data_IF_740900639201
#
_entry.id   IF_740900639201
#
_cell.length_a   1.000
_cell.length_b   1.000
_cell.length_c   1.000
_cell.angle_alpha   90.00
_cell.angle_beta   90.00
_cell.angle_gamma   90.00
#
_symmetry.space_group_name_H-M   'P 1'
#
loop_
_entity.id
_entity.type
_entity.pdbx_description
1 polymer ?
#
# COMPACT_ATOMS: atom_id res chain seq x y z
N UNK A 1 19.62 -3.69 -12.71
CA UNK A 1 19.02 -2.73 -11.70
C UNK A 1 18.90 -3.36 -10.37
N UNK A 2 19.58 -2.65 -9.24
CA UNK A 2 19.31 -2.97 -8.27
C UNK A 2 17.73 -2.39 -7.66
N UNK A 3 17.25 -3.03 -6.91
CA UNK A 3 16.47 -3.71 -6.34
C UNK A 3 16.07 -4.39 -4.99
N UNK A 4 15.25 -2.92 -3.98
CA UNK A 4 14.97 -3.32 -2.87
C UNK A 4 13.69 -4.18 -2.82
N UNK A 5 13.51 -5.44 -2.35
CA UNK A 5 12.07 -6.50 -1.93
C UNK A 5 11.71 -6.16 -0.36
N UNK A 6 10.60 -5.92 0.12
CA UNK A 6 10.34 -5.98 1.17
C UNK A 6 8.46 -6.56 0.94
N UNK A 7 8.36 -7.43 1.98
CA UNK A 7 7.28 -8.43 1.69
C UNK A 7 6.68 -8.78 3.30
N UNK A 8 5.25 -8.94 3.24
CA UNK A 8 4.20 -9.74 4.67
C UNK A 8 4.56 -11.22 4.04
N UNK A 9 3.03 -11.42 4.30
CA UNK A 9 2.56 -13.05 3.81
C UNK A 9 2.00 -12.70 2.45
N UNK A 10 1.02 -11.46 2.43
CA UNK A 10 0.18 -11.27 1.15
C UNK A 10 0.66 -9.79 0.19
N UNK A 11 1.26 -8.87 0.84
CA UNK A 11 1.84 -7.40 0.04
C UNK A 11 3.34 -7.70 0.08
N UNK A 12 3.57 -7.32 -1.40
CA UNK A 12 5.24 -7.25 -1.72
C UNK A 12 5.27 -5.99 -2.41
N UNK A 13 6.47 -5.40 -1.80
CA UNK A 13 6.94 -3.98 -2.36
C UNK A 13 7.53 -3.96 -3.29
N UNK A 14 8.32 -3.46 -4.69
CA UNK A 14 9.75 -3.83 -5.05
C UNK A 14 10.25 -2.50 -5.55
N UNK A 15 11.27 -2.07 -4.71
CA UNK A 15 11.59 -0.56 -5.27
C UNK A 15 12.68 -0.38 -5.69
N UNK A 16 12.56 -0.03 -6.98
CA UNK A 16 13.85 0.13 -8.22
C UNK A 16 14.75 1.50 -7.94
N UNK A 17 15.84 1.18 -7.26
CA UNK A 17 16.71 2.03 -6.53
C UNK A 17 17.66 2.87 -7.80
N UNK A 18 17.47 2.42 -8.79
CA UNK A 18 18.54 3.20 -9.98
C UNK A 18 18.33 4.56 -10.52
N UNK A 19 17.66 5.17 -10.09
CA UNK A 19 17.47 7.09 -10.10
C UNK A 19 16.08 7.34 -9.09
N UNK A 20 16.18 7.57 -7.71
CA UNK A 20 15.76 8.90 -7.38
C UNK A 20 14.89 10.14 -8.52
N UNK A 21 13.78 10.26 -8.33
CA UNK A 21 13.08 11.76 -8.58
C UNK A 21 12.62 12.66 -7.88
N UNK A 22 13.46 13.65 -8.35
CA UNK A 22 13.01 15.04 -7.03
C UNK A 22 11.39 15.16 -7.46
N UNK A 23 10.38 14.53 -7.40
CA UNK A 23 9.24 14.81 -7.37
C UNK A 23 8.23 14.20 -5.91
N UNK A 24 7.23 14.22 -6.03
CA UNK A 24 6.39 13.71 -5.39
C UNK A 24 6.33 11.85 -4.79
N UNK A 25 6.87 11.43 -5.85
CA UNK A 25 7.24 9.47 -6.31
C UNK A 25 8.28 9.05 -6.49
N UNK A 26 9.13 9.11 -5.53
CA UNK A 26 10.44 9.75 -5.72
C UNK A 26 11.03 8.20 -6.25
N UNK A 27 10.54 6.84 -6.43
CA UNK A 27 11.06 5.93 -6.84
C UNK A 27 10.37 5.80 -7.34
N UNK A 28 10.83 4.22 -8.96
CA UNK A 28 9.92 3.14 -9.27
C UNK A 28 9.56 2.23 -8.72
N UNK A 29 8.21 1.59 -8.56
CA UNK A 29 8.11 0.48 -7.61
C UNK A 29 6.92 -0.72 -8.19
N UNK A 30 7.05 -1.68 -7.92
CA UNK A 30 5.82 -2.47 -8.59
C UNK A 30 5.48 -2.70 -6.81
N UNK A 31 3.64 -3.04 -6.35
CA UNK A 31 3.26 -3.48 -5.65
C UNK A 31 2.24 -4.79 -5.77
N UNK A 32 2.58 -6.39 -5.50
CA UNK A 32 1.90 -7.43 -5.88
C UNK A 32 0.72 -7.65 -4.32
N UNK A 33 0.18 -8.11 -4.76
CA UNK A 33 -0.66 -8.40 -3.70
C UNK A 33 -1.42 -9.64 -3.65
N UNK A 34 -0.89 -11.26 -2.90
CA UNK A 34 -1.46 -12.45 -3.13
C UNK A 34 -0.77 -12.53 -4.86
N UNK A 35 0.52 -12.07 -5.44
CA UNK A 35 0.73 -12.36 -6.92
C UNK A 35 0.23 -11.74 -7.81
N UNK A 36 -1.05 -10.45 -7.19
CA UNK A 36 -1.93 -9.62 -8.50
C UNK A 36 -0.78 -8.41 -8.05
N UNK A 37 -1.43 -8.16 -9.91
CA UNK A 37 -0.14 -7.04 -10.01
C UNK A 37 -1.23 -5.61 -10.00
N UNK A 38 -0.99 -5.40 -8.52
CA UNK A 38 -1.75 -4.05 -8.16
C UNK A 38 -1.49 -2.73 -8.74
N UNK A 39 0.00 -2.54 -8.89
CA UNK A 39 0.69 -0.91 -9.25
C UNK A 39 1.90 -1.50 -10.24
N UNK A 40 1.85 -1.11 -10.93
CA UNK A 40 2.77 -0.98 -12.39
C UNK A 40 2.65 -2.00 -13.40
N UNK A 41 2.99 -2.05 -14.29
CA UNK A 41 2.77 -2.55 -15.82
C UNK A 41 3.42 -3.93 -16.23
N UNK A 42 3.34 -3.89 -17.68
CA UNK A 42 3.80 -5.48 -17.96
C UNK A 42 3.86 -4.84 -19.49
N UNK A 43 5.41 -5.09 -19.93
CA UNK A 43 5.69 -5.28 -21.37
C UNK A 43 6.78 -6.46 -21.90
N UNK A 44 6.95 -6.40 -23.41
CA UNK A 44 7.29 -7.81 -23.59
C UNK A 44 9.01 -6.40 -24.55
N UNK A 45 10.35 -7.51 -23.53
CA UNK A 45 11.44 -6.47 -23.63
C UNK A 45 12.33 -7.92 -24.41
N UNK A 46 12.64 -7.78 -25.51
CA UNK A 46 13.51 -8.69 -26.15
C UNK A 46 12.86 -10.25 -26.64
N UNK A 47 11.90 -9.49 -26.69
CA UNK A 47 10.56 -11.19 -26.87
C UNK A 47 10.29 -11.93 -25.32
N UNK A 48 10.45 -11.09 -24.58
CA UNK A 48 10.52 -11.52 -22.86
C UNK A 48 9.24 -10.70 -22.12
N UNK A 49 8.60 -11.50 -21.41
CA UNK A 49 7.83 -10.15 -20.57
C UNK A 49 8.66 -10.14 -19.45
N UNK A 50 8.55 -8.44 -18.95
CA UNK A 50 8.79 -8.41 -17.69
C UNK A 50 7.56 -7.36 -17.26
N UNK A 51 7.55 -7.43 -16.07
CA UNK A 51 7.13 -6.14 -15.03
C UNK A 51 7.77 -4.84 -15.05
N UNK A 52 6.74 -3.42 -15.83
CA UNK A 52 7.53 -2.83 -15.79
C UNK A 52 7.09 -1.52 -14.93
N UNK A 53 8.04 -0.87 -13.70
CA UNK A 53 7.78 -0.51 -12.29
C UNK A 53 6.96 1.04 -13.06
N UNK A 54 6.14 1.57 -11.81
CA UNK A 54 4.97 3.04 -11.76
C UNK A 54 6.16 3.79 -10.87
N UNK A 55 5.95 4.90 -11.21
CA UNK A 55 6.07 6.22 -10.01
C UNK A 55 5.43 5.53 -8.42
N UNK A 56 6.58 5.41 -7.45
CA UNK A 56 6.41 5.08 -6.03
C UNK A 56 6.50 6.18 -5.26
N UNK A 57 6.22 5.97 -3.97
CA UNK A 57 6.68 6.69 -2.55
C UNK A 57 6.03 5.43 -1.59
N UNK A 58 7.38 4.80 -1.30
CA UNK A 58 7.19 3.74 -0.38
C UNK A 58 7.15 4.09 1.15
N UNK A 59 7.89 5.28 1.47
CA UNK A 59 7.02 5.95 2.87
C UNK A 59 5.62 5.72 2.76
N UNK A 60 4.95 6.60 1.68
CA UNK A 60 3.30 6.83 1.61
C UNK A 60 3.01 5.95 2.05
N UNK A 61 3.68 4.46 0.61
CA UNK A 61 2.87 2.72 1.07
C UNK A 61 2.46 2.25 2.24
N UNK A 62 4.07 2.63 2.88
CA UNK A 62 4.09 2.03 4.07
C UNK A 62 3.44 3.27 5.15
N UNK A 63 2.87 4.16 5.50
CA UNK A 63 1.91 5.39 5.56
C UNK A 63 0.19 4.68 5.84
N UNK A 64 0.32 4.60 4.47
CA UNK A 64 -1.04 4.76 3.79
C UNK A 64 -1.65 3.06 4.39
N UNK A 65 -0.68 1.97 4.25
CA UNK A 65 -1.25 0.76 5.39
C UNK A 65 -1.34 0.82 6.53
N UNK A 66 -0.51 1.95 7.39
CA UNK A 66 -0.76 1.76 8.62
C UNK A 66 -1.91 2.76 9.07
N UNK A 67 -2.27 3.73 8.14
CA UNK A 67 -3.48 4.72 8.55
C UNK A 67 -4.64 3.70 8.38
N UNK A 68 -4.49 2.51 7.55
CA UNK A 68 -5.67 1.88 6.69
C UNK A 68 -6.19 0.67 8.32
N UNK A 69 -4.68 0.68 8.71
CA UNK A 69 -5.12 -0.91 9.96
C UNK A 69 -5.66 0.34 10.64
N UNK A 70 -5.23 1.28 11.00
CA UNK A 70 -5.42 2.29 12.33
C UNK A 70 -7.26 2.80 12.61
N UNK A 71 -7.15 3.03 11.24
CA UNK A 71 -9.05 3.26 10.90
C UNK A 71 -9.47 1.85 10.92
N UNK A 72 -9.50 0.84 10.53
CA UNK A 72 -10.29 -0.61 10.95
C UNK A 72 -9.88 -0.97 12.64
N UNK A 73 -9.16 -0.40 12.75
CA UNK A 73 -8.91 -1.60 13.92
C UNK A 73 -9.51 -0.35 15.00
N UNK A 74 -9.48 0.93 15.31
CA UNK A 74 -9.91 1.47 16.06
C UNK A 74 -10.95 2.52 16.15
N UNK A 75 -11.11 3.20 14.54
CA UNK A 75 -12.24 4.21 14.08
C UNK A 75 -13.99 3.43 14.34
N UNK A 76 -14.98 4.07 14.21
CA UNK A 76 -16.26 4.02 14.16
C UNK A 76 -16.54 4.80 12.60
N UNK A 77 -16.04 5.90 12.52
CA UNK A 77 -16.70 6.41 10.92
C UNK A 77 -16.49 5.26 9.61
N UNK A 78 -17.59 5.38 8.85
CA UNK A 78 -18.03 4.18 7.86
C UNK A 78 -17.01 4.41 6.72
N UNK A 79 -16.55 6.22 6.50
CA UNK A 79 -15.65 5.84 5.56
C UNK A 79 -14.31 6.82 5.89
N UNK A 80 -13.17 6.56 5.53
CA UNK A 80 -11.96 7.23 5.79
C UNK A 80 -10.37 7.25 5.21
N UNK A 81 -9.59 7.70 5.17
CA UNK A 81 -8.17 8.11 4.13
C UNK A 81 -8.50 9.18 3.29
N UNK A 82 -8.02 9.20 1.87
CA UNK A 82 -7.71 10.80 2.14
C UNK A 82 -8.48 11.48 0.76
N UNK A 83 -8.94 11.02 0.02
CA UNK A 83 -10.26 11.03 -0.50
C UNK A 83 -10.79 11.67 -0.15
N UNK A 84 -11.12 13.51 -0.49
CA UNK A 84 -12.33 14.11 -0.43
C UNK A 84 -13.48 13.72 -1.21
N UNK A 85 -14.54 13.16 -0.32
CA UNK A 85 -15.81 12.93 -0.99
C UNK A 85 -16.62 11.83 -0.59
N UNK A 86 -17.53 11.20 -1.55
CA UNK A 86 -17.94 10.07 -1.42
C UNK A 86 -17.23 8.72 -2.12
N UNK A 87 -16.65 8.10 -0.99
CA UNK A 87 -15.84 6.81 -1.29
C UNK A 87 -16.34 5.49 -2.42
N UNK A 88 -18.12 5.18 -1.10
CA UNK A 88 -18.64 4.72 -1.91
C UNK A 88 -18.72 4.96 -3.09
N UNK A 89 -19.52 6.15 -3.92
CA UNK A 89 -20.05 6.35 -4.76
C UNK A 89 -18.94 5.77 -5.77
N UNK A 90 -17.70 6.44 -5.87
CA UNK A 90 -16.48 6.45 -6.16
C UNK A 90 -16.02 4.93 -6.34
N UNK A 91 -16.27 4.18 -5.41
CA UNK A 91 -15.83 2.83 -6.06
C UNK A 91 -17.08 2.24 -6.73
N UNK A 92 -18.08 2.40 -6.42
CA UNK A 92 -19.05 2.02 -7.47
C UNK A 92 -18.99 2.40 -8.84
N UNK A 93 -18.32 3.57 -9.17
CA UNK A 93 -17.91 4.22 -10.38
C UNK A 93 -17.33 3.56 -10.97
N UNK A 94 -16.22 3.14 -10.24
CA UNK A 94 -14.88 2.01 -10.82
C UNK A 94 -15.55 1.04 -11.35
N UNK A 95 -16.83 0.14 -10.52
CA UNK A 95 -17.71 -1.01 -10.75
C UNK A 95 -17.21 -1.95 -9.64
N UNK A 96 -16.79 -1.38 -8.43
CA UNK A 96 -16.44 -2.55 -7.37
C UNK A 96 -18.12 -2.40 -6.68
N UNK A 97 -18.58 -4.07 -6.25
CA UNK A 97 -19.60 -4.19 -5.36
C UNK A 97 -19.57 -3.90 -3.80
N UNK A 98 -19.13 -2.82 -3.50
CA UNK A 98 -19.07 -2.10 -2.10
C UNK A 98 -20.16 -1.84 -1.72
N UNK A 99 -20.38 -2.81 -0.17
CA UNK A 99 -21.50 -2.73 0.47
C UNK A 99 -22.07 -1.42 0.71
N UNK A 100 -23.60 -1.11 1.66
CA UNK A 100 -23.89 0.05 2.11
C UNK A 100 -23.59 0.22 3.29
N UNK A 101 -23.10 0.08 3.94
CA UNK A 101 -22.96 0.10 5.74
C UNK A 101 -21.29 0.01 5.83
N UNK A 102 -20.52 -1.17 4.55
CA UNK A 102 -19.21 -1.00 5.31
C UNK A 102 -18.10 -0.21 5.09
N UNK A 103 -17.21 -0.16 6.24
CA UNK A 103 -16.32 0.65 5.88
C UNK A 103 -15.47 0.56 5.14
N UNK A 104 -15.04 1.92 4.94
CA UNK A 104 -14.33 2.16 3.63
C UNK A 104 -13.01 2.93 3.97
N UNK A 105 -11.94 2.82 3.53
CA UNK A 105 -10.54 3.50 3.25
C UNK A 105 -10.14 3.70 2.51
N UNK A 106 -9.86 5.05 2.06
CA UNK A 106 -9.59 4.96 0.08
C UNK A 106 -8.06 5.82 -0.05
N UNK A 107 -6.93 5.32 -0.66
CA UNK A 107 -5.50 5.13 -0.90
C UNK A 107 -5.22 5.27 -2.15
N UNK A 108 -4.20 6.16 -2.12
CA UNK A 108 -3.12 6.26 -3.15
C UNK A 108 -2.26 5.12 -3.59
N UNK A 109 -1.84 4.63 -2.00
CA UNK A 109 -0.86 3.37 -1.61
C UNK A 109 0.46 4.08 -2.13
N UNK A 110 1.06 5.70 -1.96
CA UNK A 110 1.74 6.30 -2.25
C UNK A 110 2.05 5.90 -4.13
N UNK A 111 1.16 5.50 -4.94
CA UNK A 111 1.55 5.08 -6.36
C UNK A 111 0.57 6.67 -7.56
N UNK A 112 1.56 6.82 -7.89
CA UNK A 112 1.15 8.06 -9.28
C UNK A 112 -0.13 6.78 -10.00
N UNK A 113 -1.53 7.87 -10.25
CA UNK A 113 -2.28 7.83 -10.05
C UNK A 113 -3.22 6.55 -9.65
N UNK A 114 -2.77 6.45 -8.53
CA UNK A 114 -3.20 4.95 -7.34
C UNK A 114 -4.50 5.39 -6.86
N UNK A 115 -5.35 3.80 -7.29
CA UNK A 115 -6.62 4.24 -7.11
C UNK A 115 -7.15 2.71 -6.50
N UNK A 116 -7.14 2.96 -4.98
CA UNK A 116 -7.05 1.88 -4.03
C UNK A 116 -8.38 2.12 -2.95
N UNK A 117 -9.11 1.28 -3.09
CA UNK A 117 -9.99 1.13 -1.82
C UNK A 117 -10.24 -0.16 -0.97
N UNK A 118 -10.44 -0.24 0.08
CA UNK A 118 -9.85 -1.10 1.24
C UNK A 118 -11.48 -0.83 1.38
N UNK A 119 -12.23 -2.11 2.06
CA UNK A 119 -13.19 -2.48 2.35
C UNK A 119 -13.11 -3.18 3.28
N UNK A 120 -13.48 -3.18 4.77
CA UNK A 120 -13.81 -4.04 5.81
C UNK A 120 -15.00 -5.08 5.42
N UNK A 121 -15.47 -6.08 6.23
CA UNK A 121 -16.17 -7.04 5.52
C UNK A 121 -15.52 -8.38 6.26
N UNK A 122 -16.85 -8.37 7.87
CA UNK A 122 -16.74 -9.82 8.28
C UNK A 122 -15.32 -9.80 8.58
N UNK A 123 -14.40 -9.21 9.50
CA UNK A 123 -12.88 -9.38 9.67
C UNK A 123 -12.31 -9.81 8.19
N UNK A 124 -12.60 -9.26 7.07
CA UNK A 124 -11.92 -9.19 5.98
C UNK A 124 -11.67 -8.11 5.15
N UNK A 125 -10.77 -7.77 4.63
CA UNK A 125 -9.93 -6.80 4.21
C UNK A 125 -9.96 -6.73 2.55
N UNK A 126 -11.02 -6.56 1.99
CA UNK A 126 -11.30 -6.71 0.73
C UNK A 126 -10.28 -4.98 -0.04
N UNK A 127 -9.33 -5.30 -0.89
CA UNK A 127 -8.54 -4.59 -1.44
C UNK A 127 -9.63 -4.48 -3.15
N UNK A 128 -9.89 -3.39 -3.23
CA UNK A 128 -10.59 -3.31 -5.23
C UNK A 128 -9.46 -2.01 -5.18
N UNK A 129 -8.55 -2.49 -6.57
CA UNK A 129 -8.33 -1.76 -6.68
C UNK A 129 -8.01 -1.32 -8.67
N UNK A 130 -8.10 -0.26 -8.91
CA UNK A 130 -8.00 0.30 -10.07
C UNK A 130 -6.27 0.85 -10.90
N UNK A 131 -5.70 -0.30 -11.80
CA UNK A 131 -4.26 -0.12 -11.89
C UNK A 131 -4.41 0.64 -13.51
N UNK A 132 -4.04 1.89 -13.67
CA UNK A 132 -4.30 2.65 -15.19
C UNK A 132 -3.58 2.14 -15.79
N UNK A 133 -2.46 2.21 -15.10
CA UNK A 133 -1.13 1.31 -16.11
C UNK A 133 -1.04 0.32 -17.07
N UNK A 134 -1.87 -0.27 -16.21
CA UNK A 134 -1.77 -2.17 -16.96
C UNK A 134 -3.28 -1.79 -18.05
N UNK A 135 -4.57 -0.95 -17.72
CA UNK A 135 -5.43 -0.63 -18.25
C UNK A 135 -4.55 0.18 -19.87
N UNK A 136 -4.23 1.04 -19.81
CA UNK A 136 -3.26 1.96 -20.80
C UNK A 136 -2.52 1.26 -21.73
N UNK A 137 -1.63 0.79 -21.05
CA UNK A 137 0.14 0.10 -21.39
C UNK A 137 0.62 -1.00 -21.64
N UNK A 138 -0.26 -2.21 -20.92
CA UNK A 138 -0.15 -3.57 -21.29
C UNK A 138 -0.12 -3.67 -22.42
N UNK A 139 1.16 -4.91 -22.41
CA UNK A 139 1.70 -5.69 -23.68
C UNK A 139 1.45 -6.61 -23.35
N UNK A 140 1.42 -7.51 -22.07
CA UNK A 140 0.85 -8.76 -21.91
C UNK A 140 -0.30 -9.35 -22.04
N UNK A 141 -0.81 -10.44 -22.89
CA UNK A 141 -2.21 -10.60 -22.56
C UNK A 141 -2.22 -11.46 -21.59
N UNK A 142 -2.17 -11.88 -20.70
CA UNK A 142 -1.97 -12.43 -19.61
C UNK A 142 -3.04 -11.24 -18.50
N UNK A 143 -2.73 -10.27 -18.79
CA UNK A 143 -3.30 -9.15 -17.54
C UNK A 143 -4.08 -8.16 -18.34
N UNK A 144 -4.76 -8.58 -19.48
CA UNK A 144 -6.06 -8.49 -20.09
C UNK A 144 -7.16 -8.72 -19.36
N UNK A 145 -8.00 -7.44 -18.87
CA UNK A 145 -8.92 -7.39 -18.17
C UNK A 145 -8.73 -7.49 -16.77
N UNK A 146 -7.58 -7.46 -16.16
CA UNK A 146 -6.69 -7.42 -14.94
C UNK A 146 -6.41 -5.92 -14.53
N UNK A 147 -6.69 -5.05 -15.23
CA UNK A 147 -6.50 -3.86 -14.49
C UNK A 147 -7.26 -3.33 -13.61
N UNK A 148 -8.57 -3.94 -13.02
CA UNK A 148 -9.09 -3.47 -11.63
C UNK A 148 -8.85 -4.85 -11.26
N UNK A 149 -9.77 -5.23 -9.85
CA UNK A 149 -9.88 -6.41 -9.79
C UNK A 149 -10.21 -6.15 -7.75
N UNK A 150 -10.24 -7.32 -7.27
CA UNK A 150 -10.54 -7.28 -5.36
C UNK A 150 -10.17 -8.43 -5.16
N UNK A 151 -9.00 -7.83 -4.00
CA UNK A 151 -8.07 -9.05 -3.41
C UNK A 151 -8.83 -9.55 -1.70
N UNK A 152 -9.24 -10.40 -1.48
CA UNK A 152 -9.57 -10.43 -0.06
C UNK A 152 -8.45 -10.90 1.07
N UNK A 153 -8.21 -10.33 2.20
CA UNK A 153 -7.36 -10.58 2.77
C UNK A 153 -7.53 -10.53 4.20
N UNK A 154 -7.30 -12.02 5.25
CA UNK A 154 -7.88 -11.78 6.65
C UNK A 154 -7.51 -10.11 7.38
N UNK A 155 -7.93 -9.63 8.08
CA UNK A 155 -7.83 -8.56 8.61
C UNK A 155 -6.54 -8.51 9.51
N UNK A 156 -6.36 -9.70 10.34
CA UNK A 156 -5.30 -9.96 11.02
C UNK A 156 -3.93 -9.80 9.82
N UNK A 157 -4.17 -10.79 9.53
CA UNK A 157 -3.34 -11.24 8.25
C UNK A 157 -2.62 -9.59 7.31
N UNK A 158 -3.51 -8.80 7.28
CA UNK A 158 -3.29 -7.66 6.64
C UNK A 158 -2.41 -6.61 7.73
N UNK A 159 -2.93 -6.55 8.61
CA UNK A 159 -2.82 -5.84 10.19
C UNK A 159 -0.54 -6.38 10.27
N UNK A 160 -0.76 -7.78 10.45
CA UNK A 160 0.55 -8.41 10.41
C UNK A 160 1.29 -7.67 9.33
N UNK A 161 1.22 -8.38 7.94
CA UNK A 161 1.61 -6.90 6.89
C UNK A 161 2.02 -5.78 6.61
N UNK A 162 0.87 -5.22 7.84
CA UNK A 162 1.32 -3.78 7.49
C UNK A 162 2.13 -3.57 8.24
N UNK A 163 2.06 -4.03 9.78
CA UNK A 163 3.34 -3.76 10.52
C UNK A 163 4.38 -4.57 10.88
N UNK A 164 4.17 -5.54 9.41
CA UNK A 164 6.15 -6.17 9.22
C UNK A 164 6.71 -5.27 8.21
N UNK A 165 6.20 -4.97 7.25
CA UNK A 165 6.65 -3.89 6.08
C UNK A 165 7.10 -2.42 6.90
N UNK A 166 5.74 -1.52 7.41
CA UNK A 166 6.47 -0.85 8.20
C UNK A 166 7.96 -1.08 9.53
N UNK A 167 8.29 -2.05 10.14
CA UNK A 167 9.17 -1.76 10.75
C UNK A 167 9.86 -2.20 10.05
N UNK A 168 10.28 -2.68 8.91
CA UNK A 168 11.16 -3.13 7.96
C UNK A 168 11.77 -1.97 6.81
N UNK A 169 10.87 -1.13 6.40
CA UNK A 169 11.33 0.32 6.15
C UNK A 169 11.74 1.01 6.68
N UNK A 170 11.35 1.06 8.26
CA UNK A 170 12.21 2.05 9.39
C UNK A 170 13.52 1.86 9.94
N UNK A 171 13.58 0.06 9.69
CA UNK A 171 14.98 -0.17 10.27
C UNK A 171 16.00 -0.48 9.29
N UNK A 172 15.25 -0.48 7.97
CA UNK A 172 16.28 -1.00 7.04
C UNK A 172 16.75 -0.38 5.90
N UNK A 173 14.95 -0.22 5.08
CA UNK A 173 15.06 0.20 3.63
C UNK A 173 14.84 1.82 3.56
N UNK A 174 14.15 2.35 4.59
CA UNK A 174 14.14 3.67 4.79
C UNK A 174 15.63 4.53 4.63
N UNK A 175 16.28 4.31 5.54
CA UNK A 175 17.93 4.75 6.03
C UNK A 175 18.69 4.57 4.01
N UNK A 176 18.37 3.18 3.72
CA UNK A 176 18.96 2.95 2.21
C UNK A 176 18.74 4.17 0.74
N UNK A 177 17.44 3.86 1.39
CA UNK A 177 16.25 5.15 0.20
C UNK A 177 17.15 6.68 0.46
N UNK A 178 17.05 6.93 1.92
CA UNK A 178 17.66 8.15 2.21
C UNK A 178 19.74 8.41 1.71
N UNK A 179 20.35 7.50 2.17
CA UNK A 179 21.20 6.82 1.53
C UNK A 179 21.17 7.53 -0.16
N UNK A 180 20.67 6.92 -1.07
CA UNK A 180 20.30 7.31 -1.88
C UNK A 180 19.46 8.82 -2.67
N UNK A 181 18.93 9.83 -1.57
CA UNK A 181 18.91 10.66 -1.38
C UNK A 181 19.62 11.45 -1.70
N UNK A 182 20.63 11.20 -1.00
CA UNK A 182 21.84 12.13 -0.30
C UNK A 182 23.02 12.26 -1.31
N UNK A 183 22.86 10.76 -1.73
CA UNK A 183 23.97 10.91 -3.22
C UNK A 183 23.39 11.82 -4.55
N UNK A 184 22.55 11.71 -4.22
CA UNK A 184 22.24 12.09 -5.78
C UNK A 184 21.77 14.03 -5.27
N UNK A 185 22.36 14.31 -4.42
CA UNK A 185 22.12 15.70 -4.17
C UNK A 185 20.66 15.98 -3.43
N UNK A 186 19.65 15.25 -3.25
CA UNK A 186 18.51 15.47 -2.77
C UNK A 186 18.19 15.30 -1.14
N UNK A 187 17.19 15.72 -0.60
CA UNK A 187 16.84 16.05 0.73
C UNK A 187 16.76 14.37 1.20
N UNK A 188 17.09 13.83 1.92
CA UNK A 188 16.33 12.61 2.85
C UNK A 188 14.95 13.17 3.28
N UNK A 189 14.02 11.93 3.44
CA UNK A 189 13.06 12.51 4.32
C UNK A 189 13.66 12.58 6.15
N UNK A 190 12.47 13.54 6.42
CA UNK A 190 12.68 14.72 7.21
C UNK A 190 12.59 13.60 8.70
N UNK A 191 13.18 13.48 9.55
CA UNK A 191 13.11 13.10 11.19
C UNK A 191 12.27 12.69 11.55
N UNK A 192 11.26 13.79 11.48
CA UNK A 192 9.69 13.91 11.86
C UNK A 192 8.95 13.61 11.46
N UNK A 193 9.40 13.26 9.85
CA UNK A 193 8.51 12.08 9.01
C UNK A 193 8.50 10.44 9.98
N UNK A 194 9.84 10.35 10.12
CA UNK A 194 10.25 8.67 10.58
C UNK A 194 9.50 8.79 11.96
N UNK A 195 9.39 9.74 12.87
CA UNK A 195 8.67 9.82 14.39
C UNK A 195 7.38 9.68 14.26
N UNK A 196 7.08 10.44 13.55
CA UNK A 196 5.69 9.70 13.01
C UNK A 196 5.02 8.93 12.31
N UNK A 197 5.99 8.30 11.52
CA UNK A 197 5.38 6.81 11.05
C UNK A 197 5.76 5.39 11.92
N UNK A 198 6.42 5.86 13.03
CA UNK A 198 7.44 5.22 14.23
C UNK A 198 6.07 4.95 15.66
N UNK A 199 5.53 6.56 15.30
CA UNK A 199 3.96 6.69 15.92
C UNK A 199 3.31 5.73 15.74
N UNK A 200 2.96 5.67 14.64
CA UNK A 200 1.22 4.95 14.09
C UNK A 200 1.98 3.60 13.95
N UNK A 201 3.52 2.96 13.65
CA UNK A 201 3.44 1.54 13.65
C UNK A 201 3.47 1.20 15.25
N UNK A 202 3.80 1.72 16.44
CA UNK A 202 3.95 1.44 17.54
C UNK A 202 2.07 1.60 18.00
N UNK A 203 1.27 2.40 17.55
CA UNK A 203 -0.15 2.31 17.79
C UNK A 203 -0.82 1.24 17.21
N UNK A 204 -0.86 0.79 15.82
CA UNK A 204 -1.47 -0.22 15.30
C UNK A 204 -0.87 -1.39 15.88
N UNK A 205 0.59 -1.49 16.23
CA UNK A 205 0.90 -2.61 17.10
C UNK A 205 0.41 -2.66 18.72
N UNK A 206 -0.29 -1.51 19.01
CA UNK A 206 -0.96 -1.57 20.75
C UNK A 206 -1.92 -2.52 20.01
N UNK A 207 -2.64 -1.94 19.50
CA UNK A 207 -4.37 -2.24 19.07
C UNK A 207 -4.21 -3.68 18.58
N UNK A 208 -3.16 -3.87 17.74
CA UNK A 208 -3.05 -5.48 17.22
C UNK A 208 -3.31 -6.32 18.65
N UNK A 209 -2.50 -6.06 19.41
CA UNK A 209 -2.39 -6.98 20.45
C UNK A 209 -3.96 -7.10 21.31
N UNK A 210 -4.30 -5.74 21.50
CA UNK A 210 -5.74 -5.31 22.16
C UNK A 210 -6.61 -6.46 21.49
N UNK A 211 -6.69 -6.44 20.81
CA UNK A 211 -7.50 -6.88 19.42
C UNK A 211 -7.66 -9.13 19.16
N UNK A 212 -6.10 -8.80 19.17
CA UNK A 212 -5.74 -10.59 18.22
C UNK A 212 -5.15 -11.08 19.71
N UNK A 213 -4.76 -10.50 20.36
CA UNK A 213 -3.53 -11.55 21.20
C UNK A 213 -3.93 -11.59 22.80
N UNK A 214 -5.83 -11.00 23.11
CA UNK A 214 -6.12 -11.38 23.95
C UNK A 214 -5.41 -10.36 25.31
N UNK A 215 -4.45 -9.26 24.60
CA UNK A 215 -3.96 -8.69 25.96
C UNK A 215 -5.06 -7.52 26.56
N UNK A 216 -5.92 -6.99 26.82
CA UNK A 216 -7.16 -6.65 26.99
C UNK A 216 -6.96 -6.86 28.62
N UNK A 217 -6.36 -6.11 29.13
CA UNK A 217 -5.82 -6.05 30.84
C UNK A 217 -7.78 -5.79 31.17
N UNK A 218 -8.40 -6.80 31.45
CA UNK A 218 -9.70 -6.83 32.54
C UNK A 218 -9.93 -5.87 33.36
N UNK A 219 -10.44 -4.82 32.93
CA UNK A 219 -11.01 -3.73 33.56
C UNK A 219 -12.41 -3.58 33.79
N UNK A 220 -12.92 -4.65 34.92
CA UNK A 220 -14.39 -4.40 35.52
C UNK A 220 -13.98 -2.79 35.76
#
# INVERSE_FOLDING_TARGET
MEELVFGGKHFTVRVFTNRPVDYAFPFFGIILVDGELIAGTCKIEEGRKVLSPIDLDPYVTVQDLLDCCEFFLFDTEEQGGYMVGDIRRHARERGFPVGEKTRLFWSSLGVYMGDYTFELVNNTVNLHYYNDDIFRYNECPEFEGRYRGTISVPLKEFVEDALKLSYEYLTKYGPILDELFIKEGLSPTDEELYDALWKRHKNVKKLYREIFSGDSKSSR
#
